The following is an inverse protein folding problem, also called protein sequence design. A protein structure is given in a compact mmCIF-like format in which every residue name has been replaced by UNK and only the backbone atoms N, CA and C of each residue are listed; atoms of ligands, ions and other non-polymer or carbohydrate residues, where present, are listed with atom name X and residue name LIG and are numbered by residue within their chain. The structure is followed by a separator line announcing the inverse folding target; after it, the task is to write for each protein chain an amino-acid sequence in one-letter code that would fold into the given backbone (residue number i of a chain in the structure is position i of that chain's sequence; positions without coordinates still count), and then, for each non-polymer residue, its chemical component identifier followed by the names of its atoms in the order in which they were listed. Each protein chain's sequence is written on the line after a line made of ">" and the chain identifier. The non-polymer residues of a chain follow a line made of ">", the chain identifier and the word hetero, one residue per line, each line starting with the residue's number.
data_IF_811329624212
#
_entry.id   IF_811329624212
#
_cell.length_a   1.000
_cell.length_b   1.000
_cell.length_c   1.000
_cell.angle_alpha   90.00
_cell.angle_beta   90.00
_cell.angle_gamma   90.00
#
_symmetry.space_group_name_H-M   'P 1'
#
loop_
_entity.id
_entity.type
_entity.pdbx_description
1 polymer ?
#
# COMPACT_ATOMS: atom_id res chain seq x y z
N UNK A 1 37.51 -26.14 22.14
CA UNK A 1 37.04 -24.45 22.22
C UNK A 1 36.53 -25.02 20.66
N UNK A 2 35.29 -24.10 20.32
CA UNK A 2 34.43 -23.66 19.32
C UNK A 2 34.18 -24.06 17.98
N UNK A 3 33.18 -25.24 18.68
CA UNK A 3 31.76 -25.58 17.53
C UNK A 3 30.89 -25.01 17.53
N UNK A 4 30.52 -24.18 18.37
CA UNK A 4 29.71 -23.30 18.61
C UNK A 4 29.23 -21.97 17.92
N UNK A 5 30.19 -21.49 17.17
CA UNK A 5 29.94 -20.62 16.94
C UNK A 5 29.71 -20.64 14.80
N UNK A 6 30.11 -22.01 14.11
CA UNK A 6 29.95 -22.56 13.08
C UNK A 6 28.16 -22.10 12.51
N UNK A 7 27.39 -23.21 13.61
CA UNK A 7 26.39 -22.99 13.34
C UNK A 7 25.18 -21.96 13.69
N UNK A 8 25.65 -20.87 14.40
CA UNK A 8 24.91 -19.97 14.24
C UNK A 8 24.81 -18.83 12.99
N UNK A 9 25.89 -18.52 12.53
CA UNK A 9 25.79 -17.88 11.37
C UNK A 9 25.37 -18.70 9.88
N UNK A 10 24.74 -20.20 9.87
CA UNK A 10 24.55 -20.52 8.27
C UNK A 10 22.95 -20.88 9.05
N UNK A 11 22.56 -20.56 10.22
CA UNK A 11 21.02 -20.39 10.34
C UNK A 11 20.63 -19.25 9.89
N UNK A 12 21.22 -17.93 10.29
CA UNK A 12 20.96 -16.87 10.36
C UNK A 12 20.92 -16.27 8.31
N UNK A 13 21.68 -17.21 7.98
CA UNK A 13 21.96 -17.17 6.32
C UNK A 13 20.98 -18.11 5.81
N UNK A 14 20.31 -18.85 5.89
CA UNK A 14 19.43 -19.76 5.35
C UNK A 14 18.04 -18.97 5.82
N UNK A 15 17.74 -18.37 6.57
CA UNK A 15 16.33 -17.49 7.39
C UNK A 15 16.11 -16.39 6.24
N UNK A 16 17.36 -15.64 6.47
CA UNK A 16 17.66 -14.61 5.07
C UNK A 16 17.31 -14.68 3.72
N UNK A 17 17.84 -15.67 2.98
CA UNK A 17 17.93 -16.19 1.87
C UNK A 17 16.41 -16.47 1.72
N UNK A 18 15.58 -17.32 2.83
CA UNK A 18 14.29 -17.40 2.53
C UNK A 18 13.37 -16.97 2.61
N UNK A 19 13.28 -16.00 3.55
CA UNK A 19 12.06 -14.69 3.40
C UNK A 19 12.30 -13.29 2.34
N UNK A 20 13.83 -13.62 1.86
CA UNK A 20 13.89 -12.52 0.64
C UNK A 20 13.15 -13.11 -0.28
N UNK A 21 13.08 -14.48 -0.65
CA UNK A 21 12.38 -15.09 -1.91
C UNK A 21 11.19 -15.14 -1.67
N UNK A 22 10.63 -15.40 0.06
CA UNK A 22 9.18 -15.07 -0.12
C UNK A 22 8.60 -13.66 -0.32
N UNK A 23 9.46 -12.60 -0.06
CA UNK A 23 8.88 -11.03 -0.69
C UNK A 23 9.00 -11.24 -1.76
N UNK A 24 9.67 -11.53 -2.62
CA UNK A 24 9.67 -11.24 -4.29
C UNK A 24 8.70 -12.14 -4.88
N UNK A 25 7.99 -13.04 -4.23
CA UNK A 25 6.97 -13.93 -5.35
C UNK A 25 5.78 -13.16 -4.99
N UNK A 26 5.39 -12.92 -6.23
CA UNK A 26 4.13 -12.29 -6.77
C UNK A 26 4.37 -10.72 -6.53
N UNK A 27 5.46 -10.26 -6.87
CA UNK A 27 5.72 -9.38 -6.67
C UNK A 27 5.33 -8.51 -8.28
N UNK A 28 4.63 -7.63 -8.42
CA UNK A 28 4.22 -6.98 -9.80
C UNK A 28 4.57 -5.67 -10.02
N UNK A 29 4.80 -4.78 -8.71
CA UNK A 29 4.99 -3.53 -8.84
C UNK A 29 6.16 -3.40 -7.65
N UNK A 30 7.37 -2.38 -7.91
CA UNK A 30 8.06 -2.23 -6.06
C UNK A 30 8.54 -0.82 -7.13
N UNK A 31 8.06 0.29 -6.28
CA UNK A 31 8.89 1.75 -6.62
C UNK A 31 9.31 2.51 -5.21
N UNK A 32 10.45 1.94 -5.44
CA UNK A 32 11.42 2.05 -3.81
C UNK A 32 11.16 3.95 -3.76
N UNK A 33 11.16 4.71 -4.20
CA UNK A 33 10.95 6.28 -4.57
C UNK A 33 12.16 6.83 -4.07
N UNK A 34 13.17 6.31 -4.08
CA UNK A 34 14.86 7.32 -4.39
C UNK A 34 15.10 7.88 -5.74
N UNK A 35 14.31 9.28 -5.45
CA UNK A 35 14.83 10.16 -6.27
C UNK A 35 14.24 10.09 -7.49
N UNK A 36 13.36 8.98 -7.68
CA UNK A 36 12.56 8.36 -8.91
C UNK A 36 10.93 7.71 -8.57
N UNK A 37 10.37 8.11 -9.47
CA UNK A 37 8.77 7.48 -9.27
C UNK A 37 9.09 6.34 -10.15
N UNK A 38 9.79 5.70 -11.09
CA UNK A 38 9.44 4.32 -11.59
C UNK A 38 10.17 3.07 -10.50
N UNK A 39 9.29 2.74 -11.41
CA UNK A 39 9.34 1.21 -10.72
C UNK A 39 10.24 0.35 -11.16
N UNK A 40 10.92 -0.64 -10.40
CA UNK A 40 11.64 -1.65 -10.50
C UNK A 40 11.05 -3.04 -10.87
N UNK A 41 9.70 -3.23 -10.81
CA UNK A 41 9.58 -4.32 -11.44
C UNK A 41 8.23 -4.11 -12.71
N UNK A 42 7.78 -4.86 -13.73
CA UNK A 42 6.62 -4.58 -14.30
C UNK A 42 6.38 -3.38 -14.69
N UNK A 43 6.69 -2.70 -16.26
CA UNK A 43 6.42 -1.81 -16.81
C UNK A 43 6.06 -0.78 -15.95
N UNK A 44 7.15 -0.35 -15.38
CA UNK A 44 7.30 0.16 -14.30
C UNK A 44 7.45 2.01 -14.14
N UNK A 45 6.91 2.30 -15.49
CA UNK A 45 7.02 3.65 -15.28
C UNK A 45 5.44 4.51 -15.13
N UNK A 46 5.56 5.45 -14.03
CA UNK A 46 4.66 5.88 -14.04
C UNK A 46 3.67 6.67 -15.34
N UNK A 47 1.90 6.78 -15.77
CA UNK A 47 1.11 7.38 -16.33
C UNK A 47 1.23 8.72 -15.78
N UNK A 48 1.57 9.04 -14.75
CA UNK A 48 1.35 10.25 -14.23
C UNK A 48 2.48 10.87 -13.38
N UNK A 49 3.13 11.68 -13.38
CA UNK A 49 4.37 12.38 -12.46
C UNK A 49 4.10 13.80 -12.52
N UNK A 50 3.24 14.57 -11.75
CA UNK A 50 2.88 15.91 -11.86
C UNK A 50 3.49 16.46 -10.10
N UNK A 51 4.77 17.19 -10.19
CA UNK A 51 4.57 18.16 -9.15
C UNK A 51 5.20 17.00 -7.95
N UNK A 52 6.04 15.98 -8.24
CA UNK A 52 6.56 15.63 -7.54
C UNK A 52 7.42 16.02 -6.59
N UNK A 53 7.73 15.94 -5.48
CA UNK A 53 9.17 16.20 -4.75
C UNK A 53 9.78 15.20 -4.07
N UNK A 54 10.95 14.89 -4.02
CA UNK A 54 11.97 13.70 -3.16
C UNK A 54 11.93 14.43 -2.02
N UNK A 55 12.39 13.65 -0.78
CA UNK A 55 12.72 13.84 0.47
C UNK A 55 13.14 12.76 0.89
N UNK A 56 14.21 13.21 2.93
CA UNK A 56 14.51 11.93 2.77
C UNK A 56 13.13 11.22 3.58
N UNK A 57 13.34 9.62 3.56
CA UNK A 57 12.31 8.53 2.97
C UNK A 57 12.53 7.89 4.55
N UNK A 58 12.23 6.76 4.81
CA UNK A 58 12.19 5.34 5.44
C UNK A 58 13.56 5.31 5.24
N UNK A 59 13.37 4.81 4.12
CA UNK A 59 15.00 4.45 3.44
C UNK A 59 15.15 4.95 1.91
N UNK A 60 16.85 5.50 1.85
CA UNK A 60 17.19 6.35 1.07
C UNK A 60 16.44 7.72 1.27
N UNK A 61 14.99 7.80 -0.34
CA UNK A 61 14.50 9.04 -0.20
C UNK A 61 12.62 8.59 -0.53
N UNK A 62 12.10 8.99 -0.44
CA UNK A 62 10.71 9.11 -0.21
C UNK A 62 10.20 10.67 -1.58
N UNK A 63 8.50 9.93 -2.04
CA UNK A 63 7.54 10.94 -2.26
C UNK A 63 7.08 11.52 -1.60
N UNK A 64 6.54 13.10 -1.88
CA UNK A 64 6.26 13.81 -1.14
C UNK A 64 5.20 14.15 -1.80
N UNK A 65 4.08 14.09 -1.26
CA UNK A 65 2.49 14.72 -1.79
C UNK A 65 1.61 15.71 -1.30
N UNK A 66 1.57 16.90 -1.68
CA UNK A 66 1.51 18.45 -1.36
C UNK A 66 0.88 18.96 -2.75
N UNK A 67 0.12 19.75 -2.05
CA UNK A 67 0.16 21.02 -3.48
C UNK A 67 -0.30 20.79 -4.90
N UNK A 68 -1.14 19.52 -4.89
CA UNK A 68 -1.98 19.00 -6.31
C UNK A 68 -0.72 18.04 -6.83
N UNK A 69 0.11 17.45 -6.21
CA UNK A 69 0.81 16.52 -6.48
C UNK A 69 0.21 15.12 -6.64
N UNK A 70 0.67 14.68 -8.10
CA UNK A 70 -0.28 13.54 -9.34
C UNK A 70 0.47 12.59 -9.23
N UNK A 71 0.77 11.09 -8.85
CA UNK A 71 1.35 9.91 -8.96
C UNK A 71 0.30 9.01 -9.32
N UNK A 72 0.15 8.33 -10.77
CA UNK A 72 -0.23 7.01 -10.45
C UNK A 72 0.77 6.17 -11.95
N UNK A 73 0.21 4.72 -11.59
CA UNK A 73 0.76 3.42 -12.64
C UNK A 73 -0.22 2.88 -13.25
N UNK A 74 0.25 2.57 -14.76
CA UNK A 74 -0.52 1.71 -15.34
C UNK A 74 -1.13 0.59 -14.48
N UNK A 75 -2.68 0.65 -14.65
CA UNK A 75 -3.41 -0.63 -13.73
C UNK A 75 -3.14 -1.89 -14.66
N UNK A 76 -3.39 -2.17 -15.94
CA UNK A 76 -3.31 -3.13 -16.94
C UNK A 76 -2.25 -4.06 -16.14
N UNK A 77 -2.65 -5.89 -15.84
CA UNK A 77 -1.41 -6.86 -15.18
C UNK A 77 -1.04 -6.09 -14.32
N UNK A 78 -1.34 -5.30 -13.23
CA UNK A 78 -0.30 -4.57 -12.10
C UNK A 78 -1.30 -4.74 -10.55
N UNK A 79 -2.98 -5.13 -11.35
CA UNK A 79 -3.79 -4.71 -9.99
C UNK A 79 -5.21 -5.59 -10.45
N UNK A 80 -5.46 -6.76 -9.56
CA UNK A 80 -6.60 -7.27 -9.59
C UNK A 80 -7.84 -6.99 -8.71
N UNK A 81 -9.00 -7.05 -8.91
CA UNK A 81 -10.11 -7.05 -7.57
C UNK A 81 -10.27 -8.52 -6.66
N UNK A 82 -10.11 -9.38 -7.49
CA UNK A 82 -9.78 -10.86 -6.91
C UNK A 82 -8.87 -10.96 -5.55
N UNK A 83 -8.34 -11.00 -6.07
CA UNK A 83 -7.02 -10.72 -4.70
C UNK A 83 -5.19 -10.05 -5.04
N UNK A 84 -5.08 -9.76 -4.11
CA UNK A 84 -3.54 -8.97 -4.26
C UNK A 84 -3.09 -8.66 -2.35
N UNK A 85 -1.66 -7.70 -2.68
CA UNK A 85 -1.57 -6.66 -1.50
C UNK A 85 -1.23 -5.66 -2.39
N UNK A 86 -1.44 -4.38 -1.65
CA UNK A 86 -0.83 -3.16 -1.87
C UNK A 86 -0.23 -2.44 -0.56
N UNK A 87 1.34 -2.45 -0.27
CA UNK A 87 2.02 -2.42 1.17
C UNK A 87 3.35 -0.69 0.42
N UNK A 88 2.95 -0.59 1.54
CA UNK A 88 3.94 0.89 1.75
C UNK A 88 4.09 1.08 2.75
N UNK A 89 5.77 1.79 3.06
CA UNK A 89 5.57 3.41 4.33
C UNK A 89 5.02 4.75 3.97
N UNK A 90 4.47 5.40 4.98
CA UNK A 90 3.79 6.50 4.92
C UNK A 90 4.16 6.98 6.25
N UNK A 91 4.55 8.55 5.77
CA UNK A 91 4.68 9.72 6.74
C UNK A 91 3.26 10.42 6.39
N UNK A 92 2.82 10.90 7.48
CA UNK A 92 1.81 11.74 7.73
C UNK A 92 2.12 13.24 8.53
N UNK A 93 1.47 13.95 7.56
CA UNK A 93 2.14 15.59 8.58
C UNK A 93 0.98 15.82 9.43
N UNK A 94 -0.25 14.99 9.67
CA UNK A 94 -1.12 15.41 10.12
C UNK A 94 -2.40 14.30 10.99
N UNK A 95 -2.69 14.64 11.92
CA UNK A 95 -3.57 13.16 12.18
C UNK A 95 -4.72 13.22 11.35
N UNK A 96 -5.25 11.93 11.28
CA UNK A 96 -6.73 11.85 10.05
C UNK A 96 -7.38 12.49 10.04
N UNK A 97 -8.44 12.82 11.35
CA UNK A 97 -8.88 13.77 12.33
C UNK A 97 -8.98 15.23 11.44
N UNK A 98 -8.03 15.69 11.36
CA UNK A 98 -8.09 16.99 10.28
C UNK A 98 -7.82 17.05 9.28
N UNK A 99 -8.47 15.75 8.79
CA UNK A 99 -8.30 16.07 6.82
C UNK A 99 -9.79 15.51 6.69
N UNK A 100 -10.84 15.95 6.12
CA UNK A 100 -12.30 15.41 5.63
C UNK A 100 -12.24 13.95 4.86
N UNK A 101 -11.27 13.69 4.30
CA UNK A 101 -11.36 12.54 3.66
C UNK A 101 -9.98 12.27 2.89
N UNK A 102 -9.30 11.71 2.70
CA UNK A 102 -7.86 11.78 2.21
C UNK A 102 -7.28 9.88 1.40
N UNK A 103 -7.33 10.08 0.11
CA UNK A 103 -6.64 8.62 -0.32
C UNK A 103 -5.00 8.41 -0.55
N UNK A 104 -5.12 7.28 0.24
CA UNK A 104 -3.54 6.41 -0.06
C UNK A 104 -3.16 5.81 -1.45
N UNK A 105 -3.98 5.08 -1.59
CA UNK A 105 -4.68 4.56 -3.43
C UNK A 105 -6.03 4.08 -3.58
N UNK A 106 -6.24 4.36 -4.85
CA UNK A 106 -7.22 4.17 -5.64
C UNK A 106 -6.63 3.09 -6.91
N UNK A 107 -7.53 2.69 -7.03
CA UNK A 107 -8.20 1.80 -8.52
C UNK A 107 -9.66 1.40 -8.70
N UNK A 108 -9.80 2.08 -9.81
CA UNK A 108 -11.04 2.11 -10.19
C UNK A 108 -11.18 1.88 -11.85
N UNK A 109 -12.16 1.19 -12.04
CA UNK A 109 -12.35 0.53 -13.71
C UNK A 109 -13.94 1.86 -13.96
N UNK A 110 -14.76 2.08 -12.96
CA UNK A 110 -16.33 2.45 -13.52
C UNK A 110 -15.70 3.57 -14.07
N UNK A 111 -17.14 4.94 -14.78
CA UNK A 111 -16.62 5.96 -14.82
C UNK A 111 -16.95 6.98 -13.57
N UNK A 112 -17.34 6.33 -12.58
CA UNK A 112 -18.18 7.03 -11.49
C UNK A 112 -16.71 6.96 -10.36
N UNK A 113 -16.57 7.91 -9.36
CA UNK A 113 -15.54 7.28 -8.33
C UNK A 113 -15.63 6.73 -7.46
N UNK A 114 -16.66 5.69 -6.87
CA UNK A 114 -16.90 4.71 -6.77
C UNK A 114 -18.17 3.46 -7.24
N UNK A 115 -17.38 3.71 -8.57
CA UNK A 115 -18.06 2.38 -9.73
C UNK A 115 -16.89 1.27 -10.29
N UNK A 116 -16.92 0.17 -9.72
CA UNK A 116 -16.09 -0.62 -9.66
C UNK A 116 -14.24 -0.28 -9.43
N UNK A 117 -15.05 -0.58 -8.17
CA UNK A 117 -13.43 0.68 -7.52
C UNK A 117 -13.09 -0.29 -6.08
N UNK A 118 -11.61 0.24 -6.09
CA UNK A 118 -10.81 -0.12 -4.58
C UNK A 118 -10.34 1.16 -3.89
N UNK A 119 -10.32 1.59 -2.70
CA UNK A 119 -10.05 2.17 -2.02
C UNK A 119 -8.51 2.38 -0.97
N UNK A 120 -7.59 2.71 -0.54
CA UNK A 120 -7.00 2.96 0.74
C UNK A 120 -7.13 4.53 1.15
N UNK A 121 -7.35 4.34 2.24
CA UNK A 121 -7.49 6.53 3.03
C UNK A 121 -7.77 6.13 3.90
N UNK A 122 -8.38 6.93 4.83
CA UNK A 122 -8.57 7.58 6.15
C UNK A 122 -9.77 8.35 6.13
N UNK A 123 -10.68 8.39 7.42
CA UNK A 123 -11.96 8.96 7.10
C UNK A 123 -11.67 10.25 8.44
N UNK A 124 -12.74 11.32 8.57
CA UNK A 124 -13.19 12.06 9.64
C UNK A 124 -13.38 12.00 10.91
N UNK A 125 -13.00 10.81 11.32
CA UNK A 125 -13.08 10.36 12.57
C UNK A 125 -11.44 9.11 12.94
N UNK A 126 -10.36 9.86 12.11
CA UNK A 126 -9.57 9.00 12.60
C UNK A 126 -9.21 7.14 12.49
N UNK A 127 -9.95 7.13 11.30
CA UNK A 127 -10.14 5.98 10.89
C UNK A 127 -9.30 5.22 9.55
N UNK A 128 -8.71 3.91 9.28
CA UNK A 128 -8.27 4.17 7.99
C UNK A 128 -9.05 2.83 7.62
N UNK A 129 -9.45 3.41 6.14
CA UNK A 129 -10.75 2.83 5.57
C UNK A 129 -10.00 2.34 4.23
N UNK A 130 -10.67 0.98 4.14
CA UNK A 130 -10.23 -0.18 2.75
C UNK A 130 -11.86 0.16 2.05
N UNK A 131 -11.71 0.25 1.02
CA UNK A 131 -13.33 -0.10 0.62
C UNK A 131 -13.16 -0.52 -0.75
N UNK A 132 -13.80 -1.96 -1.39
CA UNK A 132 -14.26 -1.93 -2.13
C UNK A 132 -15.83 -1.69 -2.94
N UNK A 133 -16.01 -1.64 -4.40
CA UNK A 133 -17.21 -1.27 -4.75
C UNK A 133 -17.49 -1.87 -5.89
N UNK A 134 -18.75 -2.37 -6.63
CA UNK A 134 -18.92 -3.11 -7.10
C UNK A 134 -19.75 -2.01 -7.98
N UNK A 135 -19.92 -2.28 -9.75
CA UNK A 135 -20.44 -1.61 -10.53
C UNK A 135 -22.29 -0.89 -9.91
N UNK A 136 -22.94 -1.47 -8.95
CA UNK A 136 -23.84 -0.85 -8.49
C UNK A 136 -23.76 0.02 -7.51
N UNK A 137 -22.42 0.18 -7.14
CA UNK A 137 -21.84 1.08 -6.00
C UNK A 137 -22.18 0.33 -4.19
N UNK A 138 -22.68 -0.61 -4.55
CA UNK A 138 -22.46 -1.31 -3.52
C UNK A 138 -21.22 -1.82 -2.67
N UNK A 139 -20.58 -1.75 -1.51
CA UNK A 139 -19.79 -1.94 -0.84
C UNK A 139 -19.30 -2.72 0.25
N UNK A 140 -18.03 -3.53 -0.04
CA UNK A 140 -17.19 -3.71 1.50
C UNK A 140 -16.30 -2.90 1.87
N UNK A 141 -16.80 -2.63 2.96
CA UNK A 141 -15.72 -1.69 3.82
C UNK A 141 -15.23 -2.26 5.06
N UNK A 142 -13.93 -1.98 5.06
CA UNK A 142 -13.24 -2.26 6.20
C UNK A 142 -12.99 -0.99 6.96
N UNK A 143 -12.89 -0.94 8.08
CA UNK A 143 -12.58 0.65 8.63
C UNK A 143 -11.60 -0.01 10.45
N UNK A 144 -10.42 0.41 10.32
CA UNK A 144 -10.12 0.15 11.59
C UNK A 144 -10.43 0.58 12.51
N UNK A 145 -10.34 0.17 14.12
CA UNK A 145 -10.90 1.17 15.38
C UNK A 145 -10.77 2.71 15.29
N UNK A 146 -11.43 3.52 15.84
CA UNK A 146 -10.94 4.57 15.92
C UNK A 146 -9.75 5.26 17.08
N UNK A 147 -8.75 6.30 16.29
CA UNK A 147 -8.22 6.58 16.82
C UNK A 147 -6.86 5.23 16.55
N UNK A 148 -6.13 4.99 15.61
CA UNK A 148 -5.53 4.39 14.91
C UNK A 148 -4.05 5.17 16.00
N UNK A 149 -3.54 4.33 17.06
CA UNK A 149 -2.43 4.53 18.06
C UNK A 149 -1.10 5.07 17.12
N UNK A 150 -1.20 5.54 15.42
CA UNK A 150 -0.10 5.73 14.81
C UNK A 150 -0.09 7.61 14.77
N UNK A 151 1.02 7.97 15.61
CA UNK A 151 1.29 9.86 15.43
C UNK A 151 1.56 10.20 14.28
N UNK A 152 0.99 11.33 13.82
CA UNK A 152 1.67 12.14 12.53
C UNK A 152 3.25 12.52 12.54
N UNK A 153 3.81 12.61 11.81
CA UNK A 153 5.31 12.65 11.66
C UNK A 153 6.29 11.36 11.69
N UNK A 154 5.76 10.53 12.39
CA UNK A 154 6.33 9.13 12.08
C UNK A 154 5.98 7.91 11.09
N UNK A 155 6.87 7.16 10.14
CA UNK A 155 6.69 6.53 9.88
C UNK A 155 6.05 5.26 10.50
N UNK A 156 5.15 4.87 9.25
CA UNK A 156 4.74 3.65 9.49
C UNK A 156 4.33 3.05 8.47
N UNK A 157 4.59 1.30 8.15
CA UNK A 157 4.50 0.35 7.24
C UNK A 157 2.81 0.08 7.14
N UNK A 158 2.84 0.33 5.99
CA UNK A 158 0.88 0.04 6.00
C UNK A 158 0.73 -1.22 4.60
N UNK A 159 0.21 -2.45 4.93
CA UNK A 159 -0.32 -3.18 4.32
C UNK A 159 -1.75 -3.56 3.91
N UNK A 160 -2.29 -3.60 2.86
CA UNK A 160 -3.70 -4.26 2.63
C UNK A 160 -3.87 -5.32 1.93
N UNK A 161 -4.14 -6.78 2.45
CA UNK A 161 -4.31 -7.77 1.85
C UNK A 161 -5.84 -7.82 1.23
N UNK A 162 -6.27 -9.00 0.02
CA UNK A 162 -7.60 -9.30 -0.28
C UNK A 162 -7.14 -10.11 -0.97
N UNK A 163 -8.45 -11.31 -0.61
CA UNK A 163 -9.13 -12.14 -1.33
C UNK A 163 -10.15 -12.76 -1.31
N UNK A 164 -10.83 -12.42 -2.36
CA UNK A 164 -11.99 -12.37 -2.70
C UNK A 164 -12.71 -10.92 -1.92
N UNK A 165 -13.64 -11.35 -1.00
CA UNK A 165 -14.38 -10.20 0.11
C UNK A 165 -13.24 -10.23 1.43
N UNK A 166 -12.79 -11.20 1.50
CA UNK A 166 -11.54 -10.94 2.64
C UNK A 166 -10.32 -10.19 2.28
N UNK A 167 -11.00 -9.08 3.13
CA UNK A 167 -9.65 -7.70 3.04
C UNK A 167 -9.45 -7.47 4.71
N UNK A 168 -7.53 -7.64 4.81
CA UNK A 168 -7.00 -7.64 5.94
C UNK A 168 -6.41 -6.39 5.77
N UNK A 169 -6.00 -5.49 7.09
CA UNK A 169 -5.37 -4.68 7.86
C UNK A 169 -3.98 -4.52 8.33
N UNK A 170 -3.09 -4.56 7.90
CA UNK A 170 -1.82 -4.41 8.54
C UNK A 170 -1.12 -2.79 8.63
N UNK A 171 -0.64 -2.72 10.18
CA UNK A 171 -0.03 -1.88 10.81
C UNK A 171 1.29 -2.13 11.08
N UNK A 172 3.03 -1.64 11.04
CA UNK A 172 3.77 -1.74 11.45
C UNK A 172 4.30 -3.55 11.76
N UNK A 173 3.07 -4.10 10.40
CA UNK A 173 3.76 -5.65 10.31
C UNK A 173 2.24 -6.25 11.03
N UNK A 174 1.45 -5.74 11.65
CA UNK A 174 0.56 -6.71 12.73
C UNK A 174 -0.61 -6.11 12.02
N UNK A 175 -1.72 -7.38 12.52
CA UNK A 175 -3.02 -6.90 12.11
C UNK A 175 -3.84 -5.70 12.76
N UNK A 176 -4.59 -5.01 12.44
CA UNK A 176 -5.10 -4.27 13.53
C UNK A 176 -6.87 -4.78 13.30
N UNK A 177 -7.44 -4.48 14.41
CA UNK A 177 -8.68 -4.24 14.55
C UNK A 177 -9.76 -4.07 13.37
N UNK A 178 -10.40 -4.26 12.48
CA UNK A 178 -11.24 -3.29 12.32
C UNK A 178 -12.93 -3.35 11.95
N UNK A 179 -13.64 -2.95 11.83
CA UNK A 179 -15.35 -3.10 11.89
C UNK A 179 -15.94 -3.54 10.74
N UNK A 180 -16.34 -4.78 10.56
CA UNK A 180 -16.85 -5.30 9.20
C UNK A 180 -18.63 -4.64 9.21
N UNK A 181 -18.38 -4.02 7.84
CA UNK A 181 -20.04 -3.08 7.29
C UNK A 181 -20.85 -3.65 7.33
N UNK A 182 -22.24 -2.88 7.72
CA UNK A 182 -23.62 -4.10 7.75
C UNK A 182 -24.20 -3.93 6.49
N UNK A 183 -23.67 -3.66 5.13
CA UNK A 183 -24.20 -3.60 3.84
C UNK A 183 -22.61 -4.03 2.97
N UNK A 184 -22.82 -5.67 2.74
CA UNK A 184 -21.70 -6.14 2.14
C UNK A 184 -21.99 -6.55 0.72
N UNK A 185 -21.20 -6.11 0.19
CA UNK A 185 -21.17 -6.22 -1.38
C UNK A 185 -21.35 -7.29 -1.62
N UNK A 186 -22.51 -7.52 -2.92
CA UNK A 186 -22.97 -9.13 -3.37
C UNK A 186 -22.14 -9.47 -4.50
N UNK A 187 -21.58 -8.44 -5.55
CA UNK A 187 -20.81 -8.79 -6.72
C UNK A 187 -19.48 -8.29 -6.09
N UNK A 188 -18.24 -8.70 -7.09
CA UNK A 188 -17.24 -8.14 -6.67
C UNK A 188 -16.76 -6.66 -7.88
N UNK A 189 -16.11 -6.31 -7.59
CA UNK A 189 -15.62 -5.05 -8.44
C UNK A 189 -15.04 -5.66 -10.43
N UNK A 190 -15.40 -5.41 -10.88
CA UNK A 190 -15.69 -5.83 -12.35
C UNK A 190 -14.49 -4.99 -13.21
N UNK A 191 -13.72 -5.54 -14.21
CA UNK A 191 -13.28 -5.11 -15.31
C UNK A 191 -11.75 -4.57 -15.17
N UNK A 192 -11.01 -3.85 -15.68
CA UNK A 192 -9.50 -3.54 -15.88
C UNK A 192 -9.21 -1.96 -15.38
N UNK A 193 -8.79 -1.90 -13.96
CA UNK A 193 -8.95 0.08 -13.92
C UNK A 193 -7.98 0.27 -14.76
N UNK A 194 -8.19 1.74 -14.88
CA UNK A 194 -7.95 2.91 -15.57
C UNK A 194 -6.50 3.29 -15.43
N UNK A 195 -6.18 3.36 -14.18
CA UNK A 195 -4.97 3.24 -13.70
C UNK A 195 -4.78 3.18 -12.16
N UNK A 196 -3.59 2.80 -11.50
CA UNK A 196 -3.39 2.96 -9.76
C UNK A 196 -2.88 4.63 -9.34
N UNK A 197 -4.04 5.26 -8.96
CA UNK A 197 -3.38 6.38 -8.86
C UNK A 197 -2.56 6.44 -6.48
N UNK A 198 -1.94 6.73 -6.83
CA UNK A 198 -0.81 7.37 -5.04
C UNK A 198 -1.32 8.56 -4.55
N UNK A 199 -1.50 8.42 -3.66
CA UNK A 199 -1.72 9.38 -2.34
C UNK A 199 -2.87 10.50 -2.83
N UNK A 200 -3.33 10.63 -4.33
CA UNK A 200 -4.46 11.62 -4.06
C UNK A 200 -5.93 10.88 -5.55
N UNK A 201 -6.59 11.58 -5.19
CA UNK A 201 -7.95 11.28 -6.51
C UNK A 201 -7.13 12.53 -7.21
N UNK A 202 -8.22 11.95 -8.69
CA UNK A 202 -8.65 13.10 -9.84
C UNK A 202 -8.51 14.36 -8.73
N UNK A 203 -9.78 14.48 -8.44
CA UNK A 203 -10.08 16.08 -7.70
C UNK A 203 -8.98 16.50 -6.27
N UNK A 204 -8.34 17.40 -6.52
CA UNK A 204 -7.47 18.22 -5.61
C UNK A 204 -7.91 17.75 -4.28
N UNK A 205 -9.04 18.16 -3.95
CA UNK A 205 -9.50 17.67 -2.56
C UNK A 205 -9.28 16.38 -1.42
N UNK A 206 -8.63 15.12 -2.25
CA UNK A 206 -8.43 14.37 -1.44
C UNK A 206 -6.98 14.40 -1.52
N UNK A 207 -6.01 14.77 -1.10
CA UNK A 207 -4.83 14.48 -1.13
C UNK A 207 -3.80 13.76 0.17
N UNK A 208 -3.34 12.63 0.27
CA UNK A 208 -2.29 12.62 1.40
C UNK A 208 -1.45 13.35 1.51
N UNK A 209 -1.57 14.56 2.54
CA UNK A 209 -0.58 15.12 3.21
C UNK A 209 0.51 14.18 3.56
N UNK A 210 1.41 14.10 3.21
CA UNK A 210 2.68 13.80 3.83
C UNK A 210 3.74 12.70 2.32
N UNK A 211 4.59 11.78 3.27
CA UNK A 211 4.97 10.69 2.23
C UNK A 211 5.22 9.58 2.05
N UNK A 212 5.40 8.87 0.86
CA UNK A 212 4.76 7.74 0.48
C UNK A 212 6.62 6.96 -0.10
N UNK A 213 6.55 5.62 0.77
CA UNK A 213 8.04 5.50 0.54
C UNK A 213 7.51 3.62 0.20
N UNK A 214 8.43 3.31 -0.79
CA UNK A 214 8.76 1.46 -0.64
C UNK A 214 7.05 1.10 -1.28
N UNK A 215 6.76 1.51 -2.21
CA UNK A 215 5.32 1.31 -2.56
C UNK A 215 5.85 0.11 -2.91
N UNK A 216 4.97 -1.60 -2.92
CA UNK A 216 5.02 -2.89 -3.17
C UNK A 216 3.58 -3.15 -3.57
N UNK A 217 3.35 -3.89 -4.72
CA UNK A 217 2.18 -4.12 -5.19
C UNK A 217 2.12 -5.77 -5.34
N UNK A 218 1.38 -6.49 -5.27
CA UNK A 218 1.19 -8.32 -5.40
C UNK A 218 0.44 -8.40 -5.87
N UNK A 219 0.43 -9.58 -7.19
CA UNK A 219 -1.13 -10.34 -7.39
C UNK A 219 -1.44 -11.66 -6.27
N UNK A 220 -1.28 -11.36 -4.91
CA UNK A 220 -1.58 -12.40 -3.71
C UNK A 220 -1.94 -11.65 -2.80
N UNK A 221 -2.41 -12.18 -2.22
CA UNK A 221 -2.87 -11.39 -0.86
C UNK A 221 -1.41 -12.30 0.08
N UNK A 222 -1.02 -11.55 0.87
CA UNK A 222 0.59 -12.03 1.24
C UNK A 222 -0.21 -12.57 2.88
N UNK A 223 0.41 -13.67 3.20
CA UNK A 223 0.30 -14.56 4.65
C UNK A 223 0.82 -13.07 5.91
N UNK A 224 0.21 -12.85 6.88
CA UNK A 224 0.74 -12.68 8.14
C UNK A 224 2.23 -12.87 8.40
N UNK A 225 2.35 -13.85 8.16
CA UNK A 225 4.31 -13.85 8.71
C UNK A 225 4.78 -13.12 7.11
N UNK A 226 4.43 -13.00 6.32
CA UNK A 226 5.33 -12.33 4.66
C UNK A 226 5.15 -10.83 4.70
N UNK A 227 4.19 -10.73 5.32
CA UNK A 227 3.74 -9.17 5.67
C UNK A 227 4.48 -8.70 7.06
N UNK A 228 4.74 -9.47 8.08
CA UNK A 228 6.06 -9.13 9.01
C UNK A 228 7.02 -9.33 8.76
N UNK A 229 7.39 -10.34 7.30
CA UNK A 229 8.91 -10.09 6.92
C UNK A 229 8.71 -8.67 6.35
N UNK A 230 7.98 -8.60 5.78
CA UNK A 230 7.95 -7.27 4.90
C UNK A 230 8.19 -6.14 5.61
N UNK A 231 7.92 -5.90 6.72
CA UNK A 231 7.90 -4.52 7.75
C UNK A 231 9.67 -4.16 7.84
N UNK A 232 10.13 -6.09 8.22
CA UNK A 232 11.51 -5.76 8.73
C UNK A 232 12.10 -5.96 7.79
N UNK A 233 11.79 -5.88 6.62
CA UNK A 233 12.67 -5.51 5.59
C UNK A 233 13.59 -4.61 5.29
N UNK A 234 14.86 -4.34 5.21
CA UNK A 234 15.20 -3.03 4.62
C UNK A 234 15.95 -3.56 3.69
N UNK A 235 15.83 -2.67 2.47
CA UNK A 235 16.04 -2.61 1.24
C UNK A 235 17.59 -2.75 0.56
N UNK A 236 17.96 -3.67 -0.04
CA UNK A 236 19.30 -3.62 0.19
C UNK A 236 19.94 -2.55 -1.12
N UNK A 237 20.91 -1.72 -1.40
CA UNK A 237 20.98 -0.81 -2.38
C UNK A 237 21.30 -1.30 -3.61
N UNK A 238 20.74 -1.26 -4.29
CA UNK A 238 20.56 -1.75 -5.99
C UNK A 238 19.35 -2.96 -6.00
N UNK A 239 18.52 -3.35 -4.93
CA UNK A 239 17.68 -3.93 -5.23
C UNK A 239 16.63 -3.60 -6.33
N UNK A 240 16.58 -2.47 -6.36
CA UNK A 240 16.01 -1.76 -7.63
C UNK A 240 16.23 -1.95 -9.03
N UNK A 241 17.32 -2.68 -9.47
CA UNK A 241 18.20 -2.83 -10.61
C UNK A 241 17.94 -4.04 -11.26
#
# INVERSE_FOLDING_TARGET
>A
MNSWKRYCAAVLAAVGVTACAGIADGLILYAPMDGSAEAAAANGRPVRAEKLKFVDGRFGKAVRLEGGAKLAYPAKDQFDFERGTVAMWIRRDRPWSEQRSWRIFKAAAGKEWNENAFYIGGTRWDELCVSQHDRDKKRNLVLSPNKIPYPAGEWQHLAVTWNGPEIRVYMNGEEISYKTPSNPMRERPEGTPHRLEIGSESSDKEVLAGEIDELRIYNRALPPEEVKVLFNHVPQTGEAK
#
